data_IF_475127896297
#
_entry.id   IF_475127896297
#
_cell.length_a   1.000
_cell.length_b   1.000
_cell.length_c   1.000
_cell.angle_alpha   90.00
_cell.angle_beta   90.00
_cell.angle_gamma   90.00
#
_symmetry.space_group_name_H-M   'P 1'
#
loop_
_entity.id
_entity.type
_entity.pdbx_description
1 polymer ?
#
# COMPACT_ATOMS: atom_id res chain seq x y z
N UNK A 1 16.82 11.80 -0.19
CA UNK A 1 17.70 10.48 0.23
C UNK A 1 17.28 9.75 1.47
N UNK A 2 17.49 10.52 2.44
CA UNK A 2 17.05 9.74 3.57
C UNK A 2 15.33 9.27 3.77
N UNK A 3 14.98 9.98 3.13
CA UNK A 3 13.51 9.97 2.84
C UNK A 3 12.98 9.11 1.96
N UNK A 4 13.83 8.53 1.03
CA UNK A 4 13.38 8.10 -0.18
C UNK A 4 13.59 6.38 0.47
N UNK A 5 14.57 6.14 1.40
CA UNK A 5 15.03 4.97 2.27
C UNK A 5 13.88 4.44 3.07
N UNK A 6 12.94 5.87 3.93
CA UNK A 6 11.63 5.21 4.57
C UNK A 6 10.45 5.66 3.65
N UNK A 7 10.47 6.16 3.19
CA UNK A 7 9.35 6.00 2.45
C UNK A 7 9.33 4.67 1.17
N UNK A 8 10.70 4.04 1.02
CA UNK A 8 10.52 2.43 0.21
C UNK A 8 10.53 1.60 1.16
N UNK A 9 10.48 1.53 2.78
CA UNK A 9 10.73 0.82 3.57
C UNK A 9 8.42 0.62 4.17
N UNK A 10 8.21 1.61 3.81
CA UNK A 10 6.47 2.00 4.17
C UNK A 10 5.60 1.36 2.73
N UNK A 11 6.37 1.71 1.53
CA UNK A 11 6.00 1.49 0.05
C UNK A 11 6.17 0.21 -0.10
N UNK A 12 7.06 -0.93 0.44
CA UNK A 12 6.90 -2.38 0.78
C UNK A 12 5.97 -2.69 1.44
N UNK A 13 5.56 -2.52 2.31
CA UNK A 13 4.63 -2.94 3.11
C UNK A 13 3.19 -2.88 2.45
N UNK A 14 2.72 -1.57 1.96
CA UNK A 14 1.96 -1.18 1.08
C UNK A 14 1.95 -2.12 -0.11
N UNK A 15 2.63 -1.91 -0.64
CA UNK A 15 2.71 -2.74 -2.18
C UNK A 15 2.38 -3.83 -1.79
N UNK A 16 2.79 -4.85 -1.26
CA UNK A 16 2.52 -6.04 -1.01
C UNK A 16 1.36 -6.23 -0.29
N UNK A 17 0.52 -5.46 0.58
CA UNK A 17 -0.50 -5.55 0.95
C UNK A 17 -1.68 -5.76 -0.49
N UNK A 18 -1.50 -4.89 -0.78
CA UNK A 18 -2.05 -4.79 -2.65
C UNK A 18 -2.00 -5.41 -3.59
N UNK A 19 -0.55 -5.98 -3.63
CA UNK A 19 -0.20 -6.66 -4.62
C UNK A 19 0.24 -8.02 -4.65
N UNK A 20 0.69 -8.24 -3.03
CA UNK A 20 1.49 -9.10 -2.62
C UNK A 20 1.54 -10.87 -3.32
N UNK A 21 -0.24 -11.04 -3.10
CA UNK A 21 -1.22 -12.19 -4.15
C UNK A 21 -0.81 -12.57 -5.41
N UNK A 22 -0.14 -11.20 -6.46
CA UNK A 22 0.25 -11.39 -7.60
C UNK A 22 1.07 -12.11 -8.06
N UNK A 23 2.48 -12.07 -6.74
CA UNK A 23 3.73 -12.79 -6.15
C UNK A 23 3.22 -14.43 -6.37
N UNK A 24 4.20 -15.23 -6.60
CA UNK A 24 4.12 -16.61 -6.76
C UNK A 24 4.17 -17.12 -5.68
N UNK A 25 4.09 -18.02 -4.68
CA UNK A 25 3.56 -18.55 -3.39
C UNK A 25 5.38 -18.40 -3.23
N UNK A 26 6.23 -19.16 -3.67
CA UNK A 26 7.51 -19.02 -3.15
C UNK A 26 8.55 -17.64 -2.99
N UNK A 27 7.91 -16.69 -3.45
CA UNK A 27 8.29 -15.47 -3.90
C UNK A 27 7.23 -14.79 -2.70
N UNK A 28 6.32 -14.73 -2.10
CA UNK A 28 5.26 -14.45 -1.08
C UNK A 28 6.51 -14.71 -0.27
N UNK A 29 6.43 -16.03 0.66
CA UNK A 29 7.34 -16.68 1.89
C UNK A 29 8.65 -16.04 1.94
N UNK A 30 9.32 -16.11 1.19
CA UNK A 30 10.29 -15.40 1.17
C UNK A 30 10.50 -13.33 1.21
N UNK A 31 9.15 -13.10 0.42
CA UNK A 31 9.18 -11.72 0.84
C UNK A 31 8.78 -11.48 2.60
N UNK A 32 7.43 -12.47 2.77
CA UNK A 32 7.24 -11.64 3.90
C UNK A 32 8.32 -12.38 4.94
N UNK A 33 9.24 -13.27 4.81
CA UNK A 33 10.21 -13.07 5.79
C UNK A 33 11.10 -12.45 5.93
N UNK A 34 11.91 -11.90 4.78
CA UNK A 34 12.74 -10.78 5.04
C UNK A 34 11.67 -9.14 5.43
N UNK A 35 10.39 -8.97 5.00
CA UNK A 35 10.20 -7.37 5.00
C UNK A 35 9.28 -7.68 6.44
N UNK A 36 8.62 -8.59 6.89
CA UNK A 36 7.76 -8.72 7.96
C UNK A 36 7.80 -9.05 8.82
N UNK A 37 8.71 -10.34 8.91
CA UNK A 37 9.14 -11.64 10.16
C UNK A 37 10.82 -11.48 10.61
N UNK A 38 11.47 -10.53 10.16
CA UNK A 38 13.01 -10.15 10.78
C UNK A 38 13.67 -11.15 10.12
N UNK A 39 13.74 -12.20 9.09
CA UNK A 39 14.93 -13.18 9.37
C UNK A 39 15.51 -12.02 8.65
N UNK A 40 16.64 -12.84 8.71
CA UNK A 40 17.80 -11.72 8.17
C UNK A 40 17.85 -12.98 7.10
N UNK A 41 19.10 -12.30 5.66
CA UNK A 41 19.27 -12.78 4.51
C UNK A 41 19.95 -13.86 4.51
N UNK A 42 21.06 -14.31 5.58
CA UNK A 42 21.70 -15.27 6.07
C UNK A 42 20.79 -16.51 6.32
N UNK A 43 19.54 -16.33 7.24
CA UNK A 43 18.67 -17.38 7.45
C UNK A 43 17.94 -18.06 6.19
N UNK A 44 17.23 -16.95 5.56
CA UNK A 44 16.35 -17.62 4.16
C UNK A 44 17.56 -18.14 3.66
N UNK A 45 18.57 -17.61 3.12
CA UNK A 45 19.58 -18.04 2.37
C UNK A 45 19.61 -19.61 2.86
N UNK A 46 20.31 -20.34 3.95
CA UNK A 46 19.96 -21.08 4.73
C UNK A 46 19.87 -22.25 4.42
N UNK A 47 17.92 -21.94 5.02
CA UNK A 47 16.45 -22.12 4.46
C UNK A 47 16.08 -22.89 3.30
N UNK A 48 16.46 -21.48 1.87
CA UNK A 48 16.09 -22.01 0.87
C UNK A 48 16.91 -22.44 0.32
N UNK A 49 18.46 -22.80 0.52
CA UNK A 49 19.87 -23.48 0.51
C UNK A 49 19.96 -22.81 -1.22
N UNK A 50 19.87 -21.31 -1.27
CA UNK A 50 20.61 -20.13 -2.04
C UNK A 50 21.45 -19.26 -1.26
N UNK A 51 21.90 -18.34 -1.99
CA UNK A 51 23.10 -18.08 -1.64
C UNK A 51 22.31 -16.28 -1.35
N UNK A 52 22.71 -15.51 -0.22
CA UNK A 52 22.61 -14.57 0.24
C UNK A 52 22.06 -13.44 -1.12
N UNK A 53 23.05 -13.43 -1.98
CA UNK A 53 22.92 -12.28 -3.33
C UNK A 53 21.79 -12.96 -4.01
N UNK A 54 21.20 -14.06 -3.82
CA UNK A 54 20.56 -14.62 -4.46
C UNK A 54 19.03 -14.07 -3.87
N UNK A 55 18.55 -14.65 -2.49
CA UNK A 55 17.95 -13.79 -1.74
C UNK A 55 17.62 -11.96 -1.65
N UNK A 56 18.93 -11.64 -1.62
CA UNK A 56 18.76 -10.12 -2.48
C UNK A 56 18.04 -10.04 -3.49
N UNK A 57 18.36 -10.46 -5.01
CA UNK A 57 18.06 -10.42 -5.77
C UNK A 57 16.72 -10.86 -6.54
N UNK A 58 16.09 -12.06 -5.59
CA UNK A 58 14.87 -12.26 -5.18
C UNK A 58 13.67 -11.05 -4.59
N UNK A 59 14.42 -10.55 -3.59
CA UNK A 59 13.66 -8.98 -3.03
C UNK A 59 13.33 -8.03 -4.19
N UNK A 60 14.50 -7.88 -4.94
CA UNK A 60 14.57 -6.59 -5.83
C UNK A 60 13.63 -7.10 -7.31
N UNK A 61 13.52 -8.17 -7.60
CA UNK A 61 12.50 -8.47 -8.37
C UNK A 61 11.14 -8.64 -8.00
N UNK A 62 10.86 -9.14 -7.20
CA UNK A 62 9.33 -8.52 -6.04
C UNK A 62 8.94 -7.30 -5.80
N UNK A 63 10.37 -6.48 -5.19
CA UNK A 63 10.03 -5.17 -5.15
C UNK A 63 9.31 -4.37 -6.35
N UNK A 64 10.48 -4.63 -7.54
CA UNK A 64 9.86 -3.99 -8.97
C UNK A 64 8.54 -4.64 -9.46
N UNK A 65 8.36 -5.83 -9.55
CA UNK A 65 7.13 -6.22 -9.34
C UNK A 65 5.70 -5.72 -9.02
N UNK A 66 6.01 -5.64 -7.85
CA UNK A 66 5.02 -4.67 -7.18
C UNK A 66 4.72 -3.65 -7.14
N UNK A 67 6.11 -2.61 -7.68
CA UNK A 67 6.10 -1.17 -8.47
C UNK A 67 5.31 -1.44 -9.76
N UNK A 68 5.23 -2.13 -10.38
CA UNK A 68 4.95 -2.37 -11.65
C UNK A 68 3.57 -2.40 -11.75
N UNK A 69 2.99 -3.44 -11.05
CA UNK A 69 1.29 -3.71 -10.47
C UNK A 69 0.76 -2.32 -10.23
N UNK A 70 1.75 -1.51 -9.49
CA UNK A 70 0.95 -0.20 -9.55
C UNK A 70 1.16 1.01 -10.29
N UNK A 71 1.94 1.25 -10.84
CA UNK A 71 2.20 1.96 -12.26
C UNK A 71 0.91 1.78 -13.36
N UNK A 72 0.49 0.34 -13.11
CA UNK A 72 -0.29 0.23 -13.85
C UNK A 72 -1.72 -0.31 -13.82
N UNK A 73 -2.21 -0.42 -12.27
CA UNK A 73 -3.26 -0.71 -11.78
C UNK A 73 -3.96 0.62 -10.76
N UNK A 74 -2.72 0.93 -10.12
CA UNK A 74 -3.09 2.36 -9.71
C UNK A 74 -4.27 2.20 -8.28
N UNK A 75 -4.00 0.73 -7.66
CA UNK A 75 -5.21 0.84 -6.69
C UNK A 75 -4.75 1.73 -5.51
N UNK A 76 -3.34 1.96 -5.21
CA UNK A 76 -3.19 2.62 -4.00
C UNK A 76 -3.77 3.66 -3.96
N UNK A 77 -3.38 4.73 -5.16
CA UNK A 77 -3.79 5.87 -5.82
C UNK A 77 -4.66 6.04 -5.25
N UNK A 78 -5.86 5.30 -6.42
CA UNK A 78 -6.93 5.53 -5.98
C UNK A 78 -8.00 5.02 -4.50
N UNK A 79 -7.41 4.37 -3.66
CA UNK A 79 -7.29 3.83 -2.21
C UNK A 79 -7.46 5.39 -1.78
N UNK A 80 -5.81 5.68 -1.12
CA UNK A 80 -5.86 7.13 -1.28
C UNK A 80 -7.03 8.10 -1.24
N UNK A 81 -6.95 8.40 -2.47
CA UNK A 81 -8.31 9.37 -3.02
C UNK A 81 -9.44 9.23 -2.25
N UNK A 82 -9.89 7.65 -2.42
CA UNK A 82 -11.49 7.77 -1.78
C UNK A 82 -10.56 7.98 -0.27
N UNK A 83 -9.89 7.58 0.26
CA UNK A 83 -9.89 7.68 1.66
C UNK A 83 -9.83 9.11 2.62
N UNK A 84 -9.31 9.89 1.75
CA UNK A 84 -8.92 11.72 1.54
C UNK A 84 -10.77 11.93 1.52
N UNK A 85 -11.16 11.77 0.90
CA UNK A 85 -12.86 11.98 0.26
C UNK A 85 -13.57 11.57 1.40
N UNK A 86 -13.50 10.50 2.07
CA UNK A 86 -14.57 9.94 3.31
C UNK A 86 -13.72 10.70 4.77
N UNK A 87 -12.32 10.82 4.80
CA UNK A 87 -11.78 11.78 5.83
C UNK A 87 -12.67 13.23 5.89
N UNK A 88 -12.85 13.96 4.86
CA UNK A 88 -13.25 15.11 4.15
C UNK A 88 -14.69 15.14 4.98
N UNK A 89 -15.62 13.85 4.45
CA UNK A 89 -17.04 13.62 4.65
C UNK A 89 -17.30 13.59 5.91
N UNK A 90 -16.35 12.78 6.82
CA UNK A 90 -16.65 13.15 8.51
C UNK A 90 -16.17 14.33 8.78
N UNK A 91 -15.51 15.06 8.57
CA UNK A 91 -14.95 16.31 9.10
C UNK A 91 -16.38 17.30 8.91
N UNK A 92 -17.07 17.53 7.88
CA UNK A 92 -18.10 17.76 7.50
C UNK A 92 -19.74 17.28 8.53
N UNK A 93 -19.63 16.00 8.22
CA UNK A 93 -20.67 15.64 9.34
C UNK A 93 -20.59 16.04 10.89
N UNK A 94 -19.27 15.78 11.31
CA UNK A 94 -18.93 16.55 12.20
C UNK A 94 -19.40 18.01 12.61
N UNK A 95 -19.41 18.51 11.60
CA UNK A 95 -19.60 20.19 11.54
C UNK A 95 -21.20 20.35 11.56
N UNK A 96 -21.66 19.06 10.78
CA UNK A 96 -23.46 19.50 10.67
C UNK A 96 -23.67 19.11 11.85
N UNK A 97 -23.41 18.62 12.98
CA UNK A 97 -23.84 17.85 14.31
C UNK A 97 -24.36 18.73 15.01
N UNK A 98 -23.37 20.49 15.19
CA UNK A 98 -23.54 21.13 15.16
C UNK A 98 -24.25 22.40 14.90
N UNK A 99 -24.18 22.61 13.48
CA UNK A 99 -24.80 23.41 13.21
C UNK A 99 -25.99 23.29 12.38
N UNK A 100 -25.94 21.93 11.90
CA UNK A 100 -27.26 21.90 11.08
C UNK A 100 -27.79 22.34 10.13
N UNK A 101 -26.75 22.81 9.53
CA UNK A 101 -26.81 23.52 7.82
C UNK A 101 -26.74 22.71 6.55
N UNK A 102 -28.02 22.30 5.91
CA UNK A 102 -28.52 22.01 5.04
C UNK A 102 -27.22 21.89 4.03
N UNK A 103 -26.44 23.15 3.85
CA UNK A 103 -25.74 23.43 2.58
C UNK A 103 -24.22 22.19 2.79
N UNK A 104 -23.99 21.65 4.22
CA UNK A 104 -22.95 21.04 4.38
C UNK A 104 -23.41 19.40 3.30
N UNK A 105 -24.98 18.84 3.30
CA UNK A 105 -25.63 17.81 2.89
C UNK A 105 -24.77 17.49 1.69
N UNK A 106 -25.08 18.91 1.12
CA UNK A 106 -24.91 19.45 -0.25
C UNK A 106 -23.59 18.88 -0.83
N UNK A 107 -22.41 19.20 -0.05
CA UNK A 107 -20.85 18.97 0.08
C UNK A 107 -20.62 17.46 0.22
N UNK A 108 -20.89 17.57 1.32
CA UNK A 108 -21.10 15.66 1.50
C UNK A 108 -21.73 15.04 0.24
N UNK A 109 -22.73 14.93 -0.67
CA UNK A 109 -23.00 14.43 -1.84
C UNK A 109 -22.18 14.73 -3.17
N UNK A 110 -21.55 15.82 -2.88
CA UNK A 110 -20.51 16.02 -4.16
C UNK A 110 -19.16 15.07 -3.88
N UNK A 111 -18.44 14.69 -2.78
CA UNK A 111 -17.41 14.27 -2.10
C UNK A 111 -17.68 13.05 -2.76
N UNK A 112 -19.39 12.44 -2.39
CA UNK A 112 -19.69 11.30 -2.45
C UNK A 112 -20.01 10.50 -4.00
N UNK A 113 -20.19 11.63 -4.94
CA UNK A 113 -20.01 11.34 -5.92
C UNK A 113 -18.66 11.45 -7.10
N UNK A 114 -17.67 11.68 -6.15
CA UNK A 114 -16.18 12.22 -6.28
C UNK A 114 -15.68 10.49 -5.91
N UNK A 115 -15.95 9.88 -5.08
CA UNK A 115 -15.57 9.06 -4.54
C UNK A 115 -16.12 7.27 -5.67
N UNK A 116 -17.45 8.28 -6.12
CA UNK A 116 -17.82 6.79 -7.26
C UNK A 116 -17.23 7.18 -8.87
N UNK A 117 -16.65 8.26 -8.72
CA UNK A 117 -15.96 8.52 -10.13
C UNK A 117 -14.50 7.86 -10.02
N UNK A 118 -13.77 7.64 -8.60
CA UNK A 118 -12.36 7.11 -8.52
C UNK A 118 -11.74 5.90 -9.40
#
# INVERSE_FOLDING_TARGET
MENNDIEKYINQGILYDFYGRLLTVHQQRIYEDVVFNDFSLSEIAENEGISRQGVSDLIKRCNKALVSYEEKLGLIKKFDETKSYVKEIQRIVGIYQNIKDEKLIVEINELLSKILDV
#
